data_IF_186492019304
#
_entry.id   IF_186492019304
#
_cell.length_a   1.000
_cell.length_b   1.000
_cell.length_c   1.000
_cell.angle_alpha   90.00
_cell.angle_beta   90.00
_cell.angle_gamma   90.00
#
_symmetry.space_group_name_H-M   'P 1'
#
loop_
_entity.id
_entity.type
_entity.pdbx_description
1 polymer ?
#
# COMPACT_ATOMS: atom_id res chain seq x y z
N UNK A 1 13.85 -9.33 -11.30
CA UNK A 1 14.53 -9.36 -10.00
C UNK A 1 13.51 -10.91 -9.34
N UNK A 2 13.72 -11.41 -7.77
CA UNK A 2 12.80 -11.76 -7.10
C UNK A 2 11.73 -10.86 -7.08
N UNK A 3 11.73 -9.57 -6.40
CA UNK A 3 10.16 -8.84 -6.59
C UNK A 3 9.17 -8.60 -7.95
N UNK A 4 10.14 -8.42 -9.27
CA UNK A 4 9.55 -8.87 -10.02
C UNK A 4 8.38 -9.56 -10.68
N UNK A 5 9.30 -11.42 -10.36
CA UNK A 5 8.56 -12.43 -10.25
C UNK A 5 7.68 -12.61 -9.70
N UNK A 6 7.76 -12.42 -8.30
CA UNK A 6 6.55 -12.32 -7.44
C UNK A 6 5.60 -11.60 -7.88
N UNK A 7 5.75 -10.16 -8.43
CA UNK A 7 4.91 -9.09 -8.49
C UNK A 7 3.97 -9.20 -9.71
N UNK A 8 4.36 -9.98 -10.71
CA UNK A 8 3.76 -10.62 -11.98
C UNK A 8 3.23 -11.65 -11.46
N UNK A 9 3.45 -12.97 -10.88
CA UNK A 9 2.84 -14.25 -10.23
C UNK A 9 1.93 -13.90 -9.93
N UNK A 10 2.20 -13.14 -8.91
CA UNK A 10 0.66 -13.22 -7.38
C UNK A 10 0.14 -12.28 -8.13
N UNK A 11 0.31 -11.08 -8.82
CA UNK A 11 -0.56 -9.91 -9.23
C UNK A 11 -1.70 -10.69 -10.65
N UNK A 12 -0.82 -12.23 -11.26
CA UNK A 12 -2.05 -12.90 -12.47
C UNK A 12 -3.00 -13.40 -11.17
N UNK A 13 -2.21 -14.24 -10.28
CA UNK A 13 -3.27 -15.08 -9.07
C UNK A 13 -4.05 -14.07 -8.48
N UNK A 14 -3.93 -12.93 -8.45
CA UNK A 14 -5.11 -11.82 -7.67
C UNK A 14 -6.54 -11.88 -8.64
N UNK A 15 -5.63 -11.52 -9.67
CA UNK A 15 -6.48 -11.13 -11.17
C UNK A 15 -7.52 -12.32 -11.56
N UNK A 16 -7.02 -13.64 -10.98
CA UNK A 16 -7.54 -14.33 -11.43
C UNK A 16 -8.95 -15.07 -10.45
N UNK A 17 -8.15 -14.74 -9.12
CA UNK A 17 -9.30 -15.44 -7.95
C UNK A 17 -10.07 -14.21 -7.43
N UNK A 18 -9.37 -13.24 -7.17
CA UNK A 18 -9.88 -11.77 -6.31
C UNK A 18 -11.05 -11.01 -7.00
N UNK A 19 -10.15 -10.41 -8.54
CA UNK A 19 -10.71 -9.31 -9.04
C UNK A 19 -11.53 -9.41 -9.72
N UNK A 20 -12.74 -8.38 -9.44
CA UNK A 20 -13.98 -8.69 -10.04
C UNK A 20 -13.86 -7.67 -11.66
N UNK A 21 -14.05 -9.43 -12.53
CA UNK A 21 -13.74 -8.95 -14.25
C UNK A 21 -14.82 -7.60 -14.55
N UNK A 22 -16.24 -8.00 -13.85
CA UNK A 22 -17.29 -7.06 -14.18
C UNK A 22 -16.99 -5.72 -13.91
N UNK A 23 -16.03 -5.67 -13.29
CA UNK A 23 -15.59 -3.73 -12.74
C UNK A 23 -15.26 -3.27 -14.31
N UNK A 24 -15.16 -3.94 -15.27
CA UNK A 24 -14.51 -3.34 -16.09
C UNK A 24 -15.33 -2.82 -17.68
N UNK A 25 -16.90 -3.16 -17.14
CA UNK A 25 -17.69 -2.44 -17.85
C UNK A 25 -18.11 -1.14 -17.65
N UNK A 26 -17.61 -0.76 -16.38
CA UNK A 26 -17.51 1.00 -16.14
C UNK A 26 -17.09 1.62 -16.98
N UNK A 27 -17.34 2.82 -17.11
CA UNK A 27 -17.28 3.67 -17.84
C UNK A 27 -15.67 4.82 -17.74
N UNK A 28 -15.34 4.28 -16.52
CA UNK A 28 -14.05 4.93 -16.36
C UNK A 28 -13.13 3.53 -16.25
N UNK A 29 -13.23 2.22 -16.92
CA UNK A 29 -12.18 1.27 -16.88
C UNK A 29 -11.41 1.79 -18.49
N UNK A 30 -9.95 1.64 -18.73
CA UNK A 30 -9.70 2.25 -19.79
C UNK A 30 -9.06 0.44 -20.93
N UNK A 31 -9.29 0.45 -21.58
CA UNK A 31 -8.91 -0.70 -22.25
C UNK A 31 -7.12 -1.22 -22.55
N UNK A 32 -6.07 -0.52 -22.38
CA UNK A 32 -5.26 0.27 -22.08
C UNK A 32 -4.20 -0.37 -20.72
N UNK A 33 -5.84 0.32 -19.57
CA UNK A 33 -5.32 0.12 -18.18
C UNK A 33 -4.41 -1.11 -17.75
N UNK A 34 -4.75 -2.31 -17.92
CA UNK A 34 -4.03 -3.01 -17.29
C UNK A 34 -2.18 -3.32 -17.87
N UNK A 35 -1.98 -2.94 -18.79
CA UNK A 35 -1.05 -3.19 -19.00
C UNK A 35 -0.12 -1.32 -18.81
N UNK A 36 -0.87 -0.62 -18.93
CA UNK A 36 -0.52 0.77 -18.10
C UNK A 36 -0.06 0.50 -16.84
N UNK A 37 -0.67 -0.04 -15.96
CA UNK A 37 -0.58 -0.60 -14.51
C UNK A 37 0.40 -1.56 -14.48
N UNK A 38 0.70 -2.62 -15.12
CA UNK A 38 2.04 -3.09 -15.76
C UNK A 38 2.95 -2.49 -15.24
N UNK A 39 3.58 -1.44 -16.57
CA UNK A 39 4.12 -0.79 -17.09
C UNK A 39 4.81 0.31 -15.53
N UNK A 40 3.64 0.96 -15.22
CA UNK A 40 4.42 1.96 -14.38
C UNK A 40 4.31 1.50 -12.59
N UNK A 41 4.12 0.02 -12.43
CA UNK A 41 4.19 -1.02 -11.33
C UNK A 41 5.96 -1.31 -11.58
N UNK A 42 6.64 -1.85 -12.84
CA UNK A 42 7.52 -2.03 -12.74
C UNK A 42 8.58 -1.02 -12.85
N UNK A 43 8.40 0.09 -13.39
CA UNK A 43 8.75 1.53 -13.55
C UNK A 43 9.23 1.62 -12.10
N UNK A 44 8.07 2.16 -11.27
CA UNK A 44 8.37 2.06 -9.88
C UNK A 44 8.89 1.00 -9.11
N UNK A 45 9.07 -0.67 -9.10
CA UNK A 45 9.59 -1.33 -8.68
C UNK A 45 11.11 -1.64 -8.85
N UNK A 46 11.74 -0.97 -10.27
CA UNK A 46 13.34 -0.65 -10.79
C UNK A 46 13.23 0.59 -9.33
N UNK A 47 12.86 1.14 -9.72
CA UNK A 47 13.49 2.99 -8.98
C UNK A 47 13.47 2.71 -7.45
N UNK A 48 12.53 2.27 -7.51
CA UNK A 48 11.63 1.80 -5.82
C UNK A 48 13.10 1.03 -5.63
N UNK A 49 14.11 -0.35 -5.74
CA UNK A 49 15.09 -1.06 -5.37
C UNK A 49 16.34 -0.12 -5.38
N UNK A 50 16.45 0.41 -6.49
CA UNK A 50 17.55 1.84 -6.36
C UNK A 50 17.53 2.77 -5.53
N UNK A 51 16.46 3.19 -4.72
CA UNK A 51 16.56 3.77 -3.27
C UNK A 51 16.55 3.73 -2.27
N UNK A 52 16.06 2.12 -2.24
CA UNK A 52 15.41 1.38 -1.21
C UNK A 52 17.16 0.52 -0.72
N UNK A 53 18.09 0.39 -1.46
CA UNK A 53 19.02 -0.50 -1.60
C UNK A 53 20.25 0.53 -0.13
N UNK A 54 20.23 1.81 -0.14
CA UNK A 54 20.82 2.12 0.75
C UNK A 54 20.45 2.05 2.20
N UNK A 55 19.10 1.57 2.42
CA UNK A 55 18.70 1.72 3.72
C UNK A 55 18.76 0.21 4.37
N UNK A 56 18.72 -0.56 2.46
CA UNK A 56 18.44 -2.19 3.16
C UNK A 56 20.77 -2.46 3.84
N UNK A 57 21.46 -1.81 2.99
CA UNK A 57 23.17 -1.60 3.72
C UNK A 57 22.97 -1.10 4.90
N UNK A 58 22.39 -0.13 4.95
CA UNK A 58 22.49 0.53 6.32
C UNK A 58 21.94 -0.61 8.10
N UNK A 59 20.73 -1.44 7.15
CA UNK A 59 19.92 -1.96 8.03
C UNK A 59 21.23 -3.58 7.90
N UNK A 60 22.15 -4.20 6.96
CA UNK A 60 22.91 -5.41 7.13
C UNK A 60 23.99 -4.91 7.64
N UNK A 61 24.79 -3.77 7.84
CA UNK A 61 26.00 -2.90 8.51
C UNK A 61 25.64 -2.89 10.14
N UNK A 62 24.82 -2.94 10.27
CA UNK A 62 24.26 -2.85 11.65
C UNK A 62 24.26 -1.55 12.42
N UNK A 63 23.75 -0.38 10.80
CA UNK A 63 23.32 0.56 11.50
C UNK A 63 21.91 1.06 12.31
N UNK A 64 21.51 0.02 11.99
CA UNK A 64 19.74 -0.18 12.37
C UNK A 64 19.44 -1.04 13.61
N UNK A 65 18.97 -0.59 14.53
CA UNK A 65 18.00 -1.83 15.94
C UNK A 65 18.04 -2.97 15.65
N UNK A 66 18.31 -3.88 14.34
CA UNK A 66 17.76 -5.30 14.36
C UNK A 66 19.20 -5.94 15.08
N UNK A 67 18.18 -7.16 15.56
CA UNK A 67 18.71 -8.22 16.69
C UNK A 67 18.50 -9.38 16.31
N UNK A 68 19.16 -10.54 16.32
CA UNK A 68 18.80 -11.91 16.42
C UNK A 68 17.57 -12.47 17.17
N UNK A 69 16.70 -13.15 16.64
CA UNK A 69 15.38 -13.35 17.30
C UNK A 69 16.10 -14.27 18.53
N UNK A 70 14.85 -14.03 19.41
CA UNK A 70 15.36 -14.73 21.08
C UNK A 70 16.07 -14.20 21.62
N UNK A 71 16.90 -12.61 21.09
CA UNK A 71 17.86 -12.38 22.16
C UNK A 71 17.11 -11.23 22.98
N UNK A 72 15.65 -10.83 22.54
CA UNK A 72 14.54 -10.39 23.69
C UNK A 72 14.07 -11.58 24.60
N UNK A 73 13.17 -11.10 25.42
CA UNK A 73 12.23 -12.03 25.88
C UNK A 73 11.15 -12.06 24.98
N UNK A 74 10.28 -13.17 25.05
CA UNK A 74 9.27 -13.76 24.24
C UNK A 74 8.20 -12.74 24.34
N UNK A 75 7.72 -12.19 25.20
CA UNK A 75 7.09 -11.25 25.25
C UNK A 75 7.00 -10.35 23.98
N UNK A 76 7.88 -9.61 23.62
CA UNK A 76 8.47 -8.60 23.29
C UNK A 76 9.03 -9.01 21.52
N UNK A 77 9.05 -10.10 21.73
CA UNK A 77 9.42 -11.04 20.16
C UNK A 77 7.66 -11.00 19.18
N UNK A 78 6.49 -11.18 20.22
CA UNK A 78 5.38 -11.19 20.14
C UNK A 78 4.77 -9.65 20.20
N UNK A 79 4.99 -8.72 20.70
CA UNK A 79 4.51 -7.11 20.70
C UNK A 79 4.92 -6.65 19.39
N UNK A 80 6.22 -6.58 19.05
CA UNK A 80 6.96 -6.04 17.66
C UNK A 80 5.60 -6.19 16.62
N UNK A 81 4.98 -7.23 16.63
CA UNK A 81 3.89 -7.63 15.55
C UNK A 81 2.97 -6.40 15.23
N UNK A 82 2.10 -6.21 16.55
CA UNK A 82 1.47 -5.07 16.58
C UNK A 82 2.01 -3.53 16.82
N UNK A 83 2.90 -3.65 17.43
CA UNK A 83 3.60 -1.96 17.55
C UNK A 83 3.91 -1.81 16.71
N UNK A 84 4.57 -2.56 15.28
CA UNK A 84 5.05 -2.32 13.83
C UNK A 84 3.44 -1.78 13.22
N UNK A 85 2.30 -2.40 13.17
CA UNK A 85 1.29 -2.44 12.19
C UNK A 85 0.53 -1.36 12.99
N UNK A 86 0.69 -0.58 14.20
CA UNK A 86 0.12 0.34 14.90
C UNK A 86 1.02 1.88 14.32
N UNK A 87 2.29 1.34 14.10
CA UNK A 87 3.75 2.45 13.40
C UNK A 87 3.22 2.53 11.92
N UNK A 88 3.13 1.84 11.48
CA UNK A 88 3.46 1.69 10.11
C UNK A 88 1.82 2.24 9.69
N UNK A 89 1.21 1.44 10.20
CA UNK A 89 -0.65 2.60 9.91
C UNK A 89 -0.79 4.06 10.26
N UNK A 90 -0.09 4.45 11.29
CA UNK A 90 0.10 5.77 11.61
C UNK A 90 0.77 6.43 10.47
N UNK A 91 2.31 6.19 10.42
CA UNK A 91 2.91 7.10 8.80
C UNK A 91 2.01 7.08 7.86
N UNK A 92 1.84 5.58 7.27
CA UNK A 92 1.10 5.13 6.40
C UNK A 92 -0.35 6.53 5.89
N UNK A 93 -1.14 6.70 6.99
CA UNK A 93 -2.05 7.55 7.08
C UNK A 93 -1.38 8.97 6.85
N UNK A 94 -0.47 9.25 7.27
CA UNK A 94 -0.51 10.39 7.24
C UNK A 94 0.35 10.98 6.36
N UNK A 95 1.43 9.88 5.58
CA UNK A 95 1.51 10.60 4.89
C UNK A 95 0.92 10.64 3.17
N UNK A 96 -0.22 9.61 3.47
CA UNK A 96 -0.98 9.44 2.38
C UNK A 96 -1.89 10.64 2.05
N UNK A 97 -2.37 11.55 3.22
CA UNK A 97 -2.68 12.53 3.29
C UNK A 97 -2.36 14.05 3.25
N UNK A 98 -0.98 13.49 3.39
CA UNK A 98 0.52 14.98 2.58
C UNK A 98 0.42 14.92 1.40
N UNK A 99 0.43 13.85 0.91
CA UNK A 99 0.27 13.26 -0.76
C UNK A 99 -0.88 13.58 -1.48
N UNK A 100 -1.99 14.36 -0.64
CA UNK A 100 -3.13 14.73 -0.76
C UNK A 100 -3.13 16.13 -1.62
N UNK A 101 -2.26 17.04 -0.74
CA UNK A 101 -1.76 18.41 -0.52
C UNK A 101 -1.89 19.03 -1.94
N UNK A 102 -2.37 19.87 -2.80
CA UNK A 102 -2.55 19.70 -4.03
C UNK A 102 -1.15 19.78 -4.90
N UNK A 103 -0.12 20.59 -4.02
CA UNK A 103 1.44 20.47 -5.14
C UNK A 103 1.77 19.02 -4.79
N UNK A 104 1.52 17.98 -3.64
CA UNK A 104 2.69 16.93 -4.25
C UNK A 104 1.37 15.77 -4.93
N UNK A 105 -0.11 16.05 -4.64
CA UNK A 105 -0.71 15.24 -5.12
C UNK A 105 -0.69 15.40 -6.58
N UNK A 106 -0.37 16.45 -7.32
CA UNK A 106 -0.46 17.02 -8.75
C UNK A 106 1.17 16.60 -9.39
N UNK A 107 2.01 16.59 -8.13
CA UNK A 107 3.71 15.72 -8.55
C UNK A 107 4.08 14.40 -8.65
N UNK A 108 2.91 13.95 -7.88
CA UNK A 108 3.43 12.56 -7.05
C UNK A 108 2.05 11.76 -7.05
N UNK A 109 1.28 12.14 -6.63
CA UNK A 109 0.08 10.98 -6.38
C UNK A 109 -1.08 11.29 -7.13
N UNK A 110 -1.23 11.69 -8.35
CA UNK A 110 -2.02 11.95 -8.79
C UNK A 110 -2.06 11.06 -10.21
N UNK A 111 -0.65 10.36 -10.38
CA UNK A 111 -0.51 9.38 -11.27
C UNK A 111 -0.99 8.00 -10.46
N UNK A 112 -1.09 7.34 -9.21
CA UNK A 112 -1.79 6.78 -8.62
C UNK A 112 -3.15 7.04 -9.00
N UNK A 113 -3.96 7.53 -8.28
CA UNK A 113 -5.34 8.19 -8.75
C UNK A 113 -5.73 7.86 -10.16
N UNK A 114 -5.18 8.10 -10.90
CA UNK A 114 -5.65 7.66 -12.80
C UNK A 114 -6.18 6.50 -12.49
N UNK A 115 -5.97 5.14 -12.20
CA UNK A 115 -6.51 4.00 -11.89
C UNK A 115 -7.93 4.19 -10.80
N UNK A 116 -9.00 4.34 -11.48
CA UNK A 116 -10.11 4.75 -10.60
C UNK A 116 -10.91 3.44 -10.32
N UNK A 117 -10.44 2.56 -11.19
CA UNK A 117 -11.12 1.47 -10.54
C UNK A 117 -9.73 0.24 -10.67
N UNK A 118 -8.89 0.50 -9.35
CA UNK A 118 -7.48 -0.31 -9.71
C UNK A 118 -7.68 -1.69 -9.84
N UNK A 119 -7.14 -2.06 -10.69
CA UNK A 119 -6.93 -3.51 -10.35
C UNK A 119 -5.53 -4.55 -9.99
N UNK A 120 -5.19 -5.15 -9.70
CA UNK A 120 -4.14 -5.97 -8.69
C UNK A 120 -2.56 -5.73 -9.26
N UNK A 121 -2.84 -5.45 -10.86
CA UNK A 121 -1.50 -4.66 -11.16
C UNK A 121 -1.25 -3.59 -11.03
N UNK A 122 -2.41 -2.88 -10.43
CA UNK A 122 -2.20 -1.12 -9.97
C UNK A 122 -1.44 -1.36 -8.55
N UNK A 123 -1.05 -2.47 -7.74
CA UNK A 123 -0.35 -2.55 -6.05
C UNK A 123 0.78 -1.78 -6.32
N UNK A 124 1.39 -1.46 -7.62
CA UNK A 124 2.94 -0.85 -7.09
C UNK A 124 2.76 0.81 -8.31
N UNK A 125 1.34 0.79 -9.25
CA UNK A 125 1.63 1.60 -10.03
C UNK A 125 1.29 3.56 -9.39
N UNK A 126 2.33 3.87 -8.62
CA UNK A 126 2.78 5.01 -8.23
C UNK A 126 3.96 5.29 -9.05
N UNK A 127 3.96 6.89 -8.49
CA UNK A 127 5.09 7.50 -8.68
C UNK A 127 6.52 7.12 -8.33
N UNK A 128 7.84 6.56 -8.48
CA UNK A 128 8.66 5.85 -7.80
C UNK A 128 9.18 6.47 -6.72
N UNK A 129 9.04 7.90 -6.41
CA UNK A 129 9.67 8.81 -5.24
C UNK A 129 8.49 8.72 -4.16
N UNK A 130 7.35 8.42 -4.63
CA UNK A 130 5.75 8.30 -4.22
C UNK A 130 5.97 7.03 -2.66
N UNK A 131 6.01 6.25 -3.84
CA UNK A 131 6.50 4.67 -3.36
C UNK A 131 6.86 4.38 -2.42
N UNK A 132 8.68 5.13 -2.96
CA UNK A 132 9.87 4.85 -1.79
C UNK A 132 9.72 5.69 -0.43
N UNK A 133 9.01 6.85 -0.43
CA UNK A 133 8.81 7.87 0.66
C UNK A 133 7.85 7.05 1.75
N UNK A 134 6.64 6.25 1.20
CA UNK A 134 5.57 5.93 1.80
C UNK A 134 6.22 4.39 2.13
N UNK A 135 6.77 3.74 1.58
CA UNK A 135 7.62 2.30 1.87
C UNK A 135 8.76 2.57 3.09
N UNK A 136 9.17 4.00 3.49
CA UNK A 136 10.02 4.40 4.74
C UNK A 136 9.03 3.96 5.85
N UNK A 137 8.62 3.87 6.15
CA UNK A 137 7.15 3.16 7.29
C UNK A 137 7.52 1.87 7.88
N UNK A 138 7.70 1.39 6.49
CA UNK A 138 8.32 -0.29 6.88
C UNK A 138 9.26 -0.88 6.89
N UNK A 139 10.70 0.40 6.63
CA UNK A 139 12.01 0.28 7.23
C UNK A 139 12.34 0.58 8.32
N UNK A 140 11.92 2.31 8.17
CA UNK A 140 12.01 2.95 9.14
C UNK A 140 12.03 2.65 10.51
N UNK A 141 10.93 1.42 11.09
CA UNK A 141 10.62 0.86 12.52
C UNK A 141 11.91 0.51 13.18
N UNK A 142 12.53 -0.29 12.22
CA UNK A 142 13.74 -1.12 13.23
C UNK A 142 15.05 -0.27 13.51
N UNK A 143 15.23 1.19 12.44
CA UNK A 143 16.27 1.93 12.79
C UNK A 143 15.86 2.86 13.90
N UNK A 144 14.42 3.10 14.28
CA UNK A 144 13.93 3.73 15.53
C UNK A 144 13.82 2.53 16.72
N UNK A 145 13.38 1.87 16.97
CA UNK A 145 13.18 0.15 17.43
C UNK A 145 13.38 -0.63 17.54
N UNK A 146 14.02 -1.37 18.62
CA UNK A 146 14.55 -2.73 18.24
C UNK A 146 13.37 -3.82 17.56
N UNK A 147 14.23 -4.75 16.68
CA UNK A 147 13.33 -5.44 15.89
C UNK A 147 14.29 -6.44 15.76
N UNK A 148 13.26 -7.94 16.01
CA UNK A 148 14.15 -9.27 15.58
C UNK A 148 14.45 -9.06 13.97
N UNK A 149 15.28 -10.10 13.41
CA UNK A 149 15.81 -10.43 12.14
C UNK A 149 14.71 -10.94 11.58
N UNK A 150 13.75 -11.99 12.29
CA UNK A 150 12.69 -12.76 11.30
C UNK A 150 11.33 -12.11 11.79
N UNK A 151 11.19 -11.08 13.06
CA UNK A 151 10.05 -10.08 12.81
C UNK A 151 9.94 -8.98 11.42
N UNK A 152 11.68 -8.61 11.19
CA UNK A 152 11.70 -7.44 9.71
C UNK A 152 11.46 -8.50 8.77
N UNK A 153 11.60 -9.60 8.51
CA UNK A 153 11.30 -10.27 7.27
C UNK A 153 10.05 -10.27 7.04
N UNK A 154 9.65 -10.93 8.22
CA UNK A 154 8.24 -11.46 8.10
C UNK A 154 6.84 -10.03 8.13
N UNK A 155 7.35 -8.74 8.88
CA UNK A 155 6.71 -7.56 8.37
C UNK A 155 6.76 -7.23 6.91
N UNK A 156 7.92 -6.97 6.54
CA UNK A 156 8.52 -6.57 5.09
C UNK A 156 7.42 -7.73 3.83
N UNK A 157 7.62 -9.30 4.33
CA UNK A 157 6.66 -10.02 3.20
C UNK A 157 5.24 -9.67 3.45
N UNK A 158 4.62 -9.85 4.61
CA UNK A 158 3.41 -9.16 4.66
C UNK A 158 3.24 -8.01 3.97
N UNK A 159 3.66 -6.91 4.05
CA UNK A 159 3.94 -5.65 3.64
C UNK A 159 3.22 -5.73 2.39
N UNK A 160 4.36 -6.49 1.80
CA UNK A 160 4.66 -6.71 0.33
C UNK A 160 2.93 -7.45 -0.22
N UNK A 161 2.54 -8.34 0.35
CA UNK A 161 1.77 -9.30 -0.02
C UNK A 161 0.22 -8.13 0.39
N UNK A 162 -0.02 -7.92 1.72
CA UNK A 162 -0.86 -6.69 1.76
C UNK A 162 -1.17 -5.79 0.25
N UNK A 163 0.07 -5.18 0.18
CA UNK A 163 -0.17 -3.98 -0.87
C UNK A 163 -0.92 -4.13 -2.39
N UNK A 164 -1.26 -5.56 -2.47
CA UNK A 164 -1.66 -6.55 -3.35
C UNK A 164 -3.17 -6.28 -3.19
N UNK A 165 -3.85 -7.10 -1.93
CA UNK A 165 -5.06 -7.11 -0.98
C UNK A 165 -5.31 -5.72 -0.55
N UNK A 166 -4.74 -5.00 -0.80
CA UNK A 166 -5.39 -3.17 -0.31
C UNK A 166 -6.04 -2.84 -1.98
N UNK A 167 -5.37 -3.30 -2.97
CA UNK A 167 -5.92 -3.41 -3.95
C UNK A 167 -6.66 -4.11 -5.21
N UNK A 168 -7.01 -5.39 -3.80
CA UNK A 168 -8.34 -6.28 -4.25
C UNK A 168 -9.54 -5.98 -3.74
N UNK A 169 -10.58 -6.41 -4.59
CA UNK A 169 -11.72 -5.70 -4.43
C UNK A 169 -12.55 -6.15 -3.48
N UNK A 170 -11.79 -6.93 -2.31
CA UNK A 170 -12.79 -7.48 -1.34
C UNK A 170 -13.16 -6.46 -0.17
N UNK A 171 -11.75 -5.83 0.26
CA UNK A 171 -11.67 -4.93 1.20
C UNK A 171 -12.01 -3.64 0.18
N UNK A 172 -13.01 -2.96 -0.10
CA UNK A 172 -13.60 -1.78 -1.09
C UNK A 172 -13.02 -0.50 0.05
N UNK A 173 -12.41 -0.73 0.62
CA UNK A 173 -12.26 0.62 1.52
C UNK A 173 -10.68 1.47 0.83
N UNK A 174 -9.90 0.96 0.19
CA UNK A 174 -9.07 1.62 -0.31
C UNK A 174 -9.43 2.10 -1.94
N UNK A 175 -10.49 1.14 -2.28
CA UNK A 175 -11.45 1.32 -3.57
C UNK A 175 -12.36 2.42 -3.71
N UNK A 176 -13.03 2.41 -2.28
CA UNK A 176 -13.52 4.34 -1.88
C UNK A 176 -12.61 5.27 -2.18
N UNK A 177 -11.26 5.11 -1.67
CA UNK A 177 -10.32 6.14 -1.90
C UNK A 177 -10.41 6.59 -2.96
N UNK A 178 -10.01 6.07 -3.92
CA UNK A 178 -10.31 5.61 -5.34
C UNK A 178 -11.01 6.75 -6.08
N UNK A 179 -12.01 6.18 -5.89
CA UNK A 179 -13.52 6.78 -6.01
C UNK A 179 -13.45 8.69 -5.35
N UNK A 180 -13.39 8.66 -4.71
CA UNK A 180 -13.49 9.62 -3.55
C UNK A 180 -12.12 9.94 -2.70
N UNK A 181 -11.57 10.84 -3.24
CA UNK A 181 -10.16 11.21 -2.55
C UNK A 181 -9.78 11.99 -1.32
N UNK A 182 -10.93 12.34 -1.00
CA UNK A 182 -10.98 12.56 0.58
C UNK A 182 -11.29 12.02 1.77
N UNK A 183 -11.42 10.57 1.38
CA UNK A 183 -12.01 9.61 2.08
C UNK A 183 -11.00 8.20 2.44
N UNK A 184 -10.98 7.39 3.53
CA UNK A 184 -10.55 6.58 3.46
C UNK A 184 -8.74 6.50 3.22
N UNK A 185 -7.36 7.31 4.24
CA UNK A 185 -6.39 6.99 3.71
C UNK A 185 -6.09 6.10 4.13
N UNK A 186 -6.21 5.14 5.52
CA UNK A 186 -5.32 4.11 6.27
C UNK A 186 -5.39 2.91 4.66
N UNK A 187 -4.15 2.57 5.38
CA UNK A 187 -3.22 1.25 4.58
C UNK A 187 -3.84 -0.09 5.24
N UNK A 188 -3.79 -0.58 6.64
CA UNK A 188 -3.91 -1.30 7.63
C UNK A 188 -5.25 -1.12 8.20
N UNK A 189 -5.49 -0.60 9.22
CA UNK A 189 -6.34 -0.01 9.73
C UNK A 189 -7.31 0.79 9.33
N UNK A 190 -8.67 0.84 9.54
CA UNK A 190 -9.65 2.27 9.78
C UNK A 190 -9.68 3.41 11.25
N UNK A 191 -8.01 2.81 12.05
CA UNK A 191 -8.00 3.22 13.00
C UNK A 191 -8.08 5.38 12.82
N UNK A 192 -7.38 5.38 12.30
CA UNK A 192 -6.98 6.83 11.95
C UNK A 192 -7.85 7.79 11.32
N UNK A 193 -8.57 7.04 10.46
CA UNK A 193 -9.58 7.37 9.54
C UNK A 193 -10.94 7.98 10.85
N UNK A 194 -11.24 7.01 11.56
CA UNK A 194 -12.03 7.38 12.79
C UNK A 194 -11.72 8.27 13.60
N UNK A 195 -10.46 8.71 13.18
CA UNK A 195 -10.12 9.61 14.41
C UNK A 195 -9.72 10.84 13.41
N UNK A 196 -9.41 10.79 12.13
CA UNK A 196 -9.03 12.30 11.60
C UNK A 196 -10.73 12.51 10.75
N UNK A 197 -11.99 12.25 11.14
CA UNK A 197 -12.87 12.13 10.66
C UNK A 197 -13.04 12.05 9.07
N UNK A 198 -12.18 11.03 8.47
CA UNK A 198 -12.11 10.86 7.26
C UNK A 198 -12.69 9.20 6.61
N UNK A 199 -12.86 8.34 7.54
CA UNK A 199 -14.00 7.17 7.58
C UNK A 199 -15.06 7.10 6.87
N UNK A 200 -15.16 6.37 6.24
CA UNK A 200 -16.59 6.30 5.26
C UNK A 200 -16.94 4.44 5.02
N UNK A 201 -17.81 3.73 5.87
CA UNK A 201 -17.99 2.40 5.33
C UNK A 201 -18.27 1.95 4.46
N UNK A 202 -17.36 0.79 2.93
CA UNK A 202 -17.46 0.84 2.11
C UNK A 202 -18.63 0.24 1.41
N UNK A 203 -19.17 -0.19 2.34
CA UNK A 203 -20.62 -1.31 1.81
C UNK A 203 -21.66 -0.55 1.71
N UNK A 204 -21.71 0.42 2.77
CA UNK A 204 -23.01 2.06 2.65
C UNK A 204 -22.42 3.04 1.07
N UNK A 205 -21.28 3.09 1.11
CA UNK A 205 -20.67 4.12 0.38
C UNK A 205 -21.13 3.22 -1.44
N UNK A 206 -20.90 1.88 -1.35
CA UNK A 206 -21.49 0.88 -2.90
C UNK A 206 -22.51 0.42 -2.88
N UNK A 207 -23.43 0.56 -1.67
CA UNK A 207 -25.12 0.39 -1.54
C UNK A 207 -25.70 1.63 -2.03
N UNK A 208 -25.42 3.07 -2.05
CA UNK A 208 -25.70 4.00 -2.33
C UNK A 208 -25.99 4.54 -4.29
N UNK A 209 -25.83 3.12 -5.09
CA UNK A 209 -26.48 3.03 -6.50
C UNK A 209 -27.40 2.14 -6.95
N UNK A 210 -28.85 2.89 -7.02
CA UNK A 210 -29.54 2.72 -7.83
C UNK A 210 -30.15 3.78 -8.63
N UNK A 211 -29.56 5.03 -9.26
CA UNK A 211 -30.65 5.74 -10.18
C UNK A 211 -30.95 7.24 -9.39
N UNK A 212 -30.02 7.68 -8.54
CA UNK A 212 -30.21 8.89 -7.99
C UNK A 212 -29.05 9.90 -8.26
N UNK A 213 -29.11 10.67 -9.70
CA UNK A 213 -28.73 11.20 -10.45
C UNK A 213 -29.37 11.39 -11.55
N UNK A 214 -30.17 11.46 -11.87
CA UNK A 214 -30.84 12.26 -13.54
C UNK A 214 -31.90 12.85 -13.07
N UNK A 215 -31.60 14.27 -12.49
CA UNK A 215 -32.00 15.77 -12.83
C UNK A 215 -31.38 16.98 -12.64
#
# INVERSE_FOLDING_TARGET
>A
TLTTSFYLCFGVFCYYRHFDRASKDQTRFRSSQIRDEIADSLCTLFWGSMLTAPVFTAQIRGYSKIYPLGSASWWYEMAQYPLFLLFSDTWMYWMHRIFHIPLLFRALHSKHHRYVIPTPFSAYAFHPLEAWIMSLATYAYSFIWPMSDVAQVIVFCTANVWTFLLHDDRDHFHTVHHKNIKLNFGQYMSLWDKVGGTYVNPKTFFQHKPGADRK
#
